data_IF_693263884075
#
_entry.id   IF_693263884075
#
_cell.length_a   1.000
_cell.length_b   1.000
_cell.length_c   1.000
_cell.angle_alpha   90.00
_cell.angle_beta   90.00
_cell.angle_gamma   90.00
#
_symmetry.space_group_name_H-M   'P 1'
#
loop_
_entity.id
_entity.type
_entity.pdbx_description
1 polymer ?
#
# COMPACT_ATOMS: atom_id res chain seq x y z
N UNK A 1 -6.74 18.86 7.81
CA UNK A 1 -5.61 17.86 7.95
C UNK A 1 -6.21 17.07 9.02
N UNK A 2 -6.71 15.73 8.73
CA UNK A 2 -6.91 15.20 9.43
C UNK A 2 -5.92 13.96 9.89
N UNK A 3 -5.25 13.89 11.04
CA UNK A 3 -4.20 12.83 12.09
C UNK A 3 -4.74 11.74 11.85
N UNK A 4 -3.72 10.54 11.03
CA UNK A 4 -3.99 8.89 10.80
C UNK A 4 -4.08 8.28 12.08
N UNK A 5 -5.36 7.42 11.86
CA UNK A 5 -5.58 6.73 13.39
C UNK A 5 -4.13 6.22 13.65
N UNK A 6 -4.38 5.76 15.12
CA UNK A 6 -2.67 4.94 15.55
C UNK A 6 -2.69 3.74 15.09
N UNK A 7 -1.48 3.35 14.91
CA UNK A 7 -1.43 1.92 14.20
C UNK A 7 -1.53 1.16 15.51
N UNK A 8 -1.93 -0.02 14.52
CA UNK A 8 -2.29 -1.52 15.59
C UNK A 8 -0.89 -2.41 15.86
N UNK A 9 -0.82 -2.71 16.93
CA UNK A 9 0.41 -3.78 16.90
C UNK A 9 0.61 -4.78 15.64
N UNK A 10 1.90 -4.82 15.43
CA UNK A 10 2.24 -5.84 14.11
C UNK A 10 1.76 -6.92 14.37
N UNK A 11 1.69 -7.97 15.60
CA UNK A 11 1.10 -9.21 15.46
C UNK A 11 -0.73 -9.31 15.28
N UNK A 12 -1.21 -8.32 15.02
CA UNK A 12 -2.67 -8.00 14.60
C UNK A 12 -2.40 -7.70 13.09
N UNK A 13 -1.73 -7.77 12.67
CA UNK A 13 -1.39 -6.96 11.03
C UNK A 13 -1.99 -8.35 10.25
N UNK A 14 -1.83 -9.51 10.67
CA UNK A 14 -2.16 -11.07 9.74
C UNK A 14 -3.83 -10.98 9.68
N UNK A 15 -4.34 -10.11 11.30
CA UNK A 15 -5.94 -10.24 10.97
C UNK A 15 -6.62 -8.80 10.19
N UNK A 16 -5.67 -8.40 9.69
CA UNK A 16 -6.38 -7.54 8.94
C UNK A 16 -7.05 -7.89 7.14
N UNK A 17 -8.15 -7.62 7.10
CA UNK A 17 -8.45 -8.11 6.01
C UNK A 17 -8.29 -7.57 5.01
N UNK A 18 -6.86 -6.54 4.82
CA UNK A 18 -6.19 -6.32 3.45
C UNK A 18 -5.06 -7.02 3.91
N UNK A 19 -4.16 -7.73 4.74
CA UNK A 19 -3.00 -8.08 4.51
C UNK A 19 -3.48 -10.03 4.05
N UNK A 20 -2.77 -10.12 2.96
CA UNK A 20 -2.79 -11.25 2.32
C UNK A 20 -4.23 -11.22 1.10
N UNK A 21 -4.74 -10.44 0.88
CA UNK A 21 -4.95 -10.09 -0.48
C UNK A 21 -4.54 -8.84 -1.74
N UNK A 22 -5.40 -9.26 -2.67
CA UNK A 22 -5.13 -8.50 -3.79
C UNK A 22 -6.34 -6.79 -3.38
N UNK A 23 -6.02 -5.67 -2.34
CA UNK A 23 -6.83 -4.80 -2.20
C UNK A 23 -6.86 -3.91 -3.53
N UNK A 24 -8.38 -3.56 -4.08
CA UNK A 24 -8.49 -2.93 -4.85
C UNK A 24 -8.23 -1.35 -4.00
N UNK A 25 -7.45 -0.26 -4.89
CA UNK A 25 -7.46 0.90 -4.14
C UNK A 25 -7.66 1.86 -5.61
N UNK A 26 -7.46 3.07 -5.48
CA UNK A 26 -7.64 4.33 -6.65
C UNK A 26 -5.87 4.50 -6.88
N UNK A 27 -5.52 4.63 -7.95
CA UNK A 27 -4.30 5.29 -8.02
C UNK A 27 -3.84 6.76 -6.93
N UNK A 28 -4.17 7.44 -6.73
CA UNK A 28 -4.52 8.81 -5.52
C UNK A 28 -4.12 7.65 -4.14
N UNK A 29 -5.04 6.74 -3.66
CA UNK A 29 -4.82 6.08 -2.57
C UNK A 29 -3.77 5.37 -2.69
N UNK A 30 -3.20 4.50 -3.69
CA UNK A 30 -1.75 4.07 -3.46
C UNK A 30 -0.33 4.71 -3.82
N UNK A 31 -0.63 6.57 -3.83
CA UNK A 31 0.42 7.51 -4.19
C UNK A 31 0.16 7.97 -2.90
N UNK A 32 -1.11 7.78 -1.69
CA UNK A 32 -0.98 8.44 -0.30
C UNK A 32 -0.88 7.27 0.57
N UNK A 33 -0.24 6.18 0.09
CA UNK A 33 0.42 4.97 1.06
C UNK A 33 1.50 5.56 1.80
N UNK A 34 1.70 5.44 2.90
CA UNK A 34 2.79 5.78 4.05
C UNK A 34 3.50 4.64 4.29
N UNK A 35 4.33 4.85 4.23
CA UNK A 35 5.42 3.89 5.07
C UNK A 35 5.99 4.32 5.94
N UNK A 36 6.40 3.14 6.86
CA UNK A 36 6.47 3.40 8.65
C UNK A 36 7.76 3.23 9.19
N UNK A 37 8.99 3.35 9.16
CA UNK A 37 10.37 3.55 9.97
C UNK A 37 10.34 2.03 10.17
N UNK A 38 9.11 1.39 11.33
CA UNK A 38 8.93 0.35 12.19
C UNK A 38 9.28 -1.05 10.80
N UNK A 39 8.35 -0.80 9.71
CA UNK A 39 8.20 -1.81 9.21
C UNK A 39 8.93 -1.53 7.40
N UNK A 40 9.60 -0.39 7.24
CA UNK A 40 10.91 -0.02 6.08
C UNK A 40 11.01 -1.18 5.89
N UNK A 41 11.38 -1.35 4.49
CA UNK A 41 12.22 -2.36 3.84
C UNK A 41 11.58 -4.08 3.53
N UNK A 42 10.23 -3.82 4.47
CA UNK A 42 9.05 -4.97 4.32
C UNK A 42 8.76 -5.17 3.30
N UNK A 43 8.56 -4.60 2.44
CA UNK A 43 7.24 -3.94 1.64
C UNK A 43 5.86 -3.87 1.89
N UNK A 44 5.67 -3.30 3.52
CA UNK A 44 3.96 -2.94 3.67
C UNK A 44 4.09 -1.73 3.91
N UNK A 45 2.52 -1.09 3.32
CA UNK A 45 2.73 0.02 3.63
C UNK A 45 1.33 0.65 4.17
N UNK A 46 0.72 1.71 4.72
CA UNK A 46 -0.18 2.31 5.55
C UNK A 46 -1.50 2.90 4.58
N UNK A 47 -2.51 2.89 4.25
CA UNK A 47 -3.49 3.39 4.57
C UNK A 47 -4.39 3.82 5.48
N UNK A 48 -4.05 4.56 5.94
CA UNK A 48 -4.57 4.73 7.45
C UNK A 48 -4.29 3.93 8.52
N UNK A 49 -4.75 3.14 8.96
CA UNK A 49 -4.11 1.64 10.09
C UNK A 49 -4.01 0.82 9.42
N UNK A 50 -4.78 0.44 8.14
CA UNK A 50 -4.41 -1.15 7.48
C UNK A 50 -2.94 -1.07 7.23
N UNK A 51 -2.25 -2.26 7.27
CA UNK A 51 -0.92 -2.67 6.50
C UNK A 51 -1.53 -3.00 4.78
N UNK A 52 -1.16 -2.77 3.89
CA UNK A 52 -1.26 -3.12 2.64
C UNK A 52 0.03 -3.81 1.64
N UNK A 53 0.07 -4.99 1.18
CA UNK A 53 1.15 -5.23 0.19
C UNK A 53 0.95 -5.34 -0.66
N UNK A 54 -0.30 -6.07 -1.44
CA UNK A 54 -0.51 -6.00 -2.43
C UNK A 54 -2.11 -5.40 -3.19
N UNK A 55 -2.06 -4.44 -4.14
CA UNK A 55 -2.78 -3.86 -4.69
C UNK A 55 -3.45 -3.95 -5.78
N UNK A 56 -4.65 -4.01 -6.53
CA UNK A 56 -5.12 -4.25 -7.87
C UNK A 56 -5.54 -2.86 -8.10
N UNK A 57 -4.41 -2.54 -9.28
CA UNK A 57 -5.27 -1.17 -10.07
C UNK A 57 -6.01 -1.68 -11.32
N UNK A 58 -6.79 -0.69 -12.16
CA UNK A 58 -7.39 -0.46 -12.80
C UNK A 58 -7.62 0.79 -13.89
N UNK A 59 -7.15 0.94 -14.71
CA UNK A 59 -7.06 2.31 -15.70
C UNK A 59 -6.34 1.67 -17.23
N UNK A 60 -6.26 3.15 -17.86
CA UNK A 60 -6.49 3.12 -19.35
C UNK A 60 -4.87 3.05 -19.43
N UNK A 61 -3.82 2.51 -20.34
CA UNK A 61 -2.72 3.06 -20.48
C UNK A 61 -2.66 4.02 -21.37
N UNK A 62 -1.71 4.91 -20.91
CA UNK A 62 -1.87 6.58 -21.42
C UNK A 62 -0.33 6.52 -22.42
N UNK A 63 0.74 6.18 -21.63
CA UNK A 63 1.58 5.82 -22.36
C UNK A 63 2.67 4.43 -22.10
N UNK A 64 3.44 3.45 -22.63
CA UNK A 64 4.23 2.99 -22.63
C UNK A 64 5.77 2.96 -22.88
N UNK A 65 6.57 3.06 -22.32
CA UNK A 65 8.08 3.52 -22.21
C UNK A 65 8.86 1.89 -22.08
N UNK A 66 9.98 1.54 -23.08
CA UNK A 66 10.56 0.61 -23.02
C UNK A 66 11.75 0.77 -22.52
N UNK A 67 12.34 0.26 -21.86
CA UNK A 67 13.19 0.18 -20.57
C UNK A 67 14.11 -0.98 -21.26
N UNK A 68 15.16 -0.67 -22.05
CA UNK A 68 16.38 -1.58 -22.32
C UNK A 68 17.13 -2.15 -20.75
N UNK A 69 16.96 -2.85 -19.88
CA UNK A 69 18.08 -2.76 -18.94
C UNK A 69 19.33 -3.76 -19.27
N UNK A 70 20.36 -2.66 -18.95
CA UNK A 70 21.73 -3.47 -18.89
C UNK A 70 22.14 -4.83 -18.48
#
# INVERSE_FOLDING_TARGET
>A
MTTPPALYPSHCHGLSPTLGRWCPLRAVDVFALREVAEYEGQGIYFHLNHPIKWVRLTGIIVAMDEFYSR
#
